data_IF_522909024490
#
_entry.id   IF_522909024490
#
_cell.length_a   1.000
_cell.length_b   1.000
_cell.length_c   1.000
_cell.angle_alpha   90.00
_cell.angle_beta   90.00
_cell.angle_gamma   90.00
#
_symmetry.space_group_name_H-M   'P 1'
#
loop_
_entity.id
_entity.type
_entity.pdbx_description
1 polymer ?
#
# COMPACT_ATOMS: atom_id res chain seq x y z
N UNK A 1 29.14 -28.89 -20.78
CA UNK A 1 27.65 -28.25 -20.67
C UNK A 1 27.72 -28.14 -18.79
N UNK A 2 28.58 -27.13 -18.63
CA UNK A 2 28.13 -26.47 -17.29
C UNK A 2 27.31 -25.32 -16.86
N UNK A 3 26.03 -25.69 -16.56
CA UNK A 3 24.87 -24.49 -15.95
C UNK A 3 25.68 -24.06 -15.10
N UNK A 4 25.84 -22.55 -15.14
CA UNK A 4 26.47 -22.42 -13.64
C UNK A 4 25.48 -22.47 -12.31
N UNK A 5 25.38 -22.95 -11.28
CA UNK A 5 24.24 -22.86 -10.40
C UNK A 5 23.96 -21.81 -9.93
N UNK A 6 22.38 -21.58 -10.39
CA UNK A 6 21.24 -20.32 -10.03
C UNK A 6 20.96 -20.89 -8.67
N UNK A 7 21.62 -21.25 -7.78
CA UNK A 7 20.96 -21.63 -6.48
C UNK A 7 21.13 -20.77 -5.26
N UNK A 8 22.47 -20.25 -4.93
CA UNK A 8 22.93 -19.70 -3.61
C UNK A 8 22.86 -18.05 -4.25
N UNK A 9 23.45 -17.56 -4.91
CA UNK A 9 23.94 -16.45 -5.57
C UNK A 9 22.16 -15.76 -5.74
N UNK A 10 21.39 -16.10 -6.51
CA UNK A 10 19.84 -15.82 -6.44
C UNK A 10 18.57 -15.43 -5.22
N UNK A 11 19.33 -16.64 -4.80
CA UNK A 11 18.49 -16.45 -3.32
C UNK A 11 19.20 -15.41 -2.08
N UNK A 12 20.58 -15.14 -2.37
CA UNK A 12 21.12 -13.77 -1.42
C UNK A 12 20.61 -12.69 -2.00
N UNK A 13 20.22 -12.22 -3.12
CA UNK A 13 20.16 -11.19 -3.88
C UNK A 13 18.49 -11.25 -4.09
N UNK A 14 18.02 -12.11 -3.81
CA UNK A 14 16.27 -12.02 -3.15
C UNK A 14 16.21 -11.54 -1.81
N UNK A 15 16.95 -11.57 -1.27
CA UNK A 15 16.50 -11.98 0.89
C UNK A 15 15.91 -9.92 1.04
N UNK A 16 17.26 -9.26 0.06
CA UNK A 16 16.47 -8.15 0.49
C UNK A 16 15.68 -7.49 -0.13
N UNK A 17 14.35 -8.04 -0.92
CA UNK A 17 13.61 -7.92 -1.48
C UNK A 17 12.28 -8.56 -1.05
N UNK A 18 12.48 -9.70 -0.17
CA UNK A 18 11.25 -10.31 0.49
C UNK A 18 11.23 -9.95 1.96
N UNK A 19 12.93 -9.11 2.71
CA UNK A 19 12.22 -8.31 3.70
C UNK A 19 12.22 -7.27 4.09
N UNK A 20 11.16 -6.70 4.87
CA UNK A 20 10.29 -5.67 5.54
C UNK A 20 10.88 -4.37 5.72
N UNK A 21 11.48 -4.94 6.05
CA UNK A 21 12.80 -3.87 6.91
C UNK A 21 13.97 -3.28 6.06
N UNK A 22 14.00 -3.87 4.76
CA UNK A 22 15.35 -3.48 3.82
C UNK A 22 15.29 -2.01 3.33
N UNK A 23 14.59 -1.30 4.12
CA UNK A 23 14.65 0.16 3.67
C UNK A 23 14.60 0.97 4.74
N UNK A 24 14.70 0.30 6.05
CA UNK A 24 14.30 0.83 7.53
C UNK A 24 16.11 1.04 8.06
N UNK A 25 16.64 1.38 7.06
CA UNK A 25 18.02 1.60 8.13
C UNK A 25 19.19 1.17 8.92
N UNK A 26 18.36 -0.71 8.83
CA UNK A 26 18.91 -1.63 9.42
C UNK A 26 18.22 -2.02 10.55
N UNK A 27 17.15 -1.34 10.99
CA UNK A 27 16.50 -1.73 11.82
C UNK A 27 15.63 -2.94 11.41
N UNK A 28 15.25 -3.95 12.31
CA UNK A 28 14.64 -5.23 12.74
C UNK A 28 13.31 -5.52 13.64
N UNK A 29 12.65 -5.28 13.02
CA UNK A 29 11.02 -5.37 13.75
C UNK A 29 10.60 -6.50 14.42
N UNK A 30 9.00 -6.82 15.01
CA UNK A 30 8.92 -8.46 14.27
C UNK A 30 8.45 -8.74 13.79
N UNK A 31 8.35 -10.34 13.19
CA UNK A 31 8.00 -11.34 12.47
C UNK A 31 6.62 -10.17 11.80
N UNK A 32 6.85 -10.02 10.95
CA UNK A 32 5.26 -9.59 9.69
C UNK A 32 4.90 -10.67 8.84
N UNK A 33 3.51 -10.51 9.39
CA UNK A 33 2.51 -11.35 8.52
C UNK A 33 2.83 -11.82 7.03
N UNK A 34 3.18 -12.68 5.98
CA UNK A 34 3.38 -12.79 4.88
C UNK A 34 2.06 -12.90 4.13
N UNK A 35 1.17 -12.09 4.22
CA UNK A 35 0.41 -11.58 3.47
C UNK A 35 -0.50 -12.61 1.98
N UNK A 36 0.10 -13.64 2.02
CA UNK A 36 0.14 -14.22 1.24
C UNK A 36 -1.25 -15.71 1.01
N UNK A 37 -1.82 -15.51 1.97
CA UNK A 37 -3.30 -16.60 2.29
C UNK A 37 -4.42 -16.11 2.44
N UNK A 38 -6.04 -16.54 1.40
CA UNK A 38 -6.89 -15.99 2.27
C UNK A 38 -7.78 -16.41 3.30
N UNK A 39 -8.00 -15.34 4.47
CA UNK A 39 -8.44 -15.84 5.70
C UNK A 39 -9.51 -14.98 5.53
N UNK A 40 -10.60 -15.28 6.95
CA UNK A 40 -11.38 -14.47 7.77
C UNK A 40 -10.34 -13.44 8.45
N UNK A 41 -10.72 -12.33 8.14
CA UNK A 41 -10.16 -11.34 8.95
C UNK A 41 -10.43 -11.02 10.44
N UNK A 42 -9.80 -11.51 11.85
CA UNK A 42 -10.98 -11.20 12.47
C UNK A 42 -11.07 -10.21 13.20
N UNK A 43 -10.29 -8.86 13.22
CA UNK A 43 -10.01 -7.75 13.21
C UNK A 43 -11.75 -6.80 12.95
N UNK A 44 -11.83 -7.04 11.44
CA UNK A 44 -12.71 -6.34 10.97
C UNK A 44 -13.81 -7.24 10.42
N UNK A 45 -13.86 -8.62 10.54
CA UNK A 45 -15.07 -9.61 10.60
C UNK A 45 -15.36 -9.85 8.90
N UNK A 46 -14.58 -9.82 7.86
CA UNK A 46 -14.44 -10.15 6.86
C UNK A 46 -13.44 -10.55 6.52
N UNK A 47 -13.43 -11.71 5.07
CA UNK A 47 -12.83 -12.58 3.97
C UNK A 47 -11.66 -11.30 3.70
N UNK A 48 -10.69 -11.34 3.52
CA UNK A 48 -9.47 -11.01 2.97
C UNK A 48 -8.25 -12.31 1.75
N UNK A 49 -8.41 -11.13 0.67
CA UNK A 49 -6.99 -11.81 -0.21
C UNK A 49 -5.90 -11.30 -0.24
N UNK A 50 -4.92 -11.83 -0.57
CA UNK A 50 -3.20 -11.33 -0.93
C UNK A 50 -3.67 -10.39 -1.89
N UNK A 51 -2.79 -9.15 -1.64
CA UNK A 51 -2.50 -7.84 -2.18
C UNK A 51 -1.02 -7.82 -3.11
N UNK A 52 -1.23 -7.73 -4.62
CA UNK A 52 0.32 -7.77 -5.00
C UNK A 52 1.01 -6.46 -4.72
N UNK A 53 0.91 -5.59 -4.36
CA UNK A 53 1.43 -4.30 -4.06
C UNK A 53 2.01 -4.70 -2.94
N UNK A 54 1.68 -5.32 -1.78
CA UNK A 54 1.61 -5.34 -0.31
C UNK A 54 3.11 -5.52 -0.33
N UNK A 55 4.12 -6.16 -0.75
CA UNK A 55 5.35 -6.71 -1.02
C UNK A 55 6.39 -4.91 -1.04
N UNK A 56 5.67 -4.59 -1.59
CA UNK A 56 6.54 -3.64 -2.11
C UNK A 56 6.06 -1.82 -0.63
N UNK A 57 4.76 -2.02 -0.40
CA UNK A 57 4.15 -0.88 0.28
C UNK A 57 4.47 -1.31 1.57
N UNK A 58 4.63 -2.20 2.32
CA UNK A 58 5.13 -2.95 3.33
C UNK A 58 6.54 -2.15 3.40
N UNK A 59 7.49 -2.25 2.97
CA UNK A 59 8.64 -1.63 3.18
C UNK A 59 8.60 -0.14 2.91
N UNK A 60 7.49 0.34 2.27
CA UNK A 60 7.75 1.96 2.04
C UNK A 60 7.30 2.03 3.48
N UNK A 61 6.05 1.37 4.24
CA UNK A 61 5.49 1.54 5.44
C UNK A 61 6.08 2.01 6.65
N UNK A 62 6.97 0.20 6.83
CA UNK A 62 8.07 0.24 7.66
C UNK A 62 9.18 1.56 7.98
N UNK A 63 9.97 2.07 6.12
CA UNK A 63 11.03 3.36 6.29
C UNK A 63 10.23 4.66 6.51
N UNK A 64 8.84 4.65 6.68
CA UNK A 64 8.35 6.08 7.08
C UNK A 64 7.93 5.73 8.61
N UNK A 65 7.80 4.83 9.19
CA UNK A 65 7.87 4.20 11.05
C UNK A 65 9.44 4.82 11.23
N UNK A 66 10.56 4.38 10.33
CA UNK A 66 11.63 4.43 11.06
C UNK A 66 12.71 6.37 11.16
N UNK A 67 11.58 6.48 9.56
CA UNK A 67 11.87 8.28 9.39
C UNK A 67 11.88 8.90 10.52
N UNK A 68 10.19 8.43 11.02
CA UNK A 68 9.64 9.50 12.03
C UNK A 68 10.36 8.66 13.29
N UNK A 69 10.97 7.91 13.46
CA UNK A 69 11.57 7.35 14.61
C UNK A 69 11.06 6.67 15.59
N UNK A 70 10.10 5.87 14.71
CA UNK A 70 9.25 4.65 15.04
C UNK A 70 8.38 5.35 15.75
N UNK A 71 7.40 6.23 15.06
CA UNK A 71 6.12 6.97 15.49
C UNK A 71 4.69 6.17 15.59
N UNK A 72 5.22 4.92 14.81
CA UNK A 72 3.89 3.31 14.98
C UNK A 72 4.05 2.86 16.29
N UNK A 73 5.45 2.36 16.56
CA UNK A 73 6.13 1.62 17.44
C UNK A 73 7.45 0.91 16.83
N UNK A 74 8.52 0.59 17.56
CA UNK A 74 9.20 -0.77 17.24
C UNK A 74 8.46 -1.98 17.16
N UNK A 75 7.40 -2.21 17.73
CA UNK A 75 6.79 -3.54 17.53
C UNK A 75 5.50 -3.47 16.82
N UNK A 76 5.70 -2.58 15.82
CA UNK A 76 4.52 -2.12 14.51
C UNK A 76 4.42 -3.44 13.58
N UNK A 77 3.27 -4.01 13.74
CA UNK A 77 3.16 -5.20 12.66
C UNK A 77 1.68 -4.64 11.41
N UNK A 78 1.98 -4.66 10.52
CA UNK A 78 1.47 -4.23 9.05
C UNK A 78 1.03 -5.36 8.17
N UNK A 79 -0.02 -5.40 7.82
CA UNK A 79 -0.07 -6.37 6.89
C UNK A 79 -1.42 -5.14 5.23
N UNK A 80 -1.33 -5.85 4.32
CA UNK A 80 -2.03 -4.91 3.00
C UNK A 80 -3.53 -6.35 2.60
N UNK A 81 -4.15 -6.20 2.54
CA UNK A 81 -4.92 -7.26 2.20
C UNK A 81 -6.26 -6.82 1.16
N UNK A 82 -6.49 -7.45 -0.01
CA UNK A 82 -8.02 -7.00 -0.69
C UNK A 82 -8.96 -7.66 0.32
N UNK A 83 -10.05 -6.72 0.59
CA UNK A 83 -11.41 -7.15 1.33
C UNK A 83 -12.44 -7.85 0.04
N UNK A 84 -12.79 -8.92 0.60
CA UNK A 84 -13.49 -9.90 -0.03
C UNK A 84 -14.89 -9.55 0.35
N UNK A 85 -15.46 -9.14 1.55
CA UNK A 85 -16.61 -9.04 2.76
C UNK A 85 -16.77 -10.21 3.11
N UNK A 86 -17.96 -9.99 4.18
CA UNK A 86 -18.54 -10.84 4.97
C UNK A 86 -19.15 -12.35 4.59
N UNK A 87 -18.90 -13.27 5.24
CA UNK A 87 -19.66 -14.70 5.08
C UNK A 87 -19.39 -15.52 3.95
N UNK A 88 -19.84 -16.03 3.25
CA UNK A 88 -19.57 -17.24 1.99
C UNK A 88 -19.63 -15.83 0.75
N UNK A 89 -20.01 -14.91 0.51
CA UNK A 89 -19.94 -14.55 -0.26
C UNK A 89 -18.74 -13.80 -0.50
N UNK A 90 -18.21 -13.14 0.94
CA UNK A 90 -17.22 -12.48 0.98
C UNK A 90 -15.78 -13.59 0.75
N UNK A 91 -16.42 -14.90 1.30
CA UNK A 91 -14.91 -15.86 0.75
C UNK A 91 -15.04 -16.33 -0.64
N UNK A 92 -15.98 -16.55 -1.35
CA UNK A 92 -15.92 -16.37 -2.74
C UNK A 92 -15.06 -15.42 -3.53
N UNK A 93 -15.63 -14.03 -3.25
CA UNK A 93 -14.92 -13.15 -4.15
C UNK A 93 -12.85 -12.85 -3.58
N UNK A 94 -13.39 -13.04 -2.39
CA UNK A 94 -11.38 -13.35 -2.24
C UNK A 94 -10.81 -14.38 -2.53
N UNK A 95 -11.36 -15.32 -3.19
CA UNK A 95 -11.10 -16.95 -3.39
C UNK A 95 -10.85 -16.19 -5.22
N UNK A 96 -11.71 -15.50 -5.88
CA UNK A 96 -11.65 -14.86 -7.08
C UNK A 96 -10.75 -14.14 -7.21
N UNK A 97 -10.18 -12.85 -6.21
CA UNK A 97 -9.29 -11.84 -5.90
C UNK A 97 -7.81 -12.44 -6.46
N UNK A 98 -7.90 -13.65 -5.21
CA UNK A 98 -6.79 -14.57 -5.62
C UNK A 98 -6.19 -15.18 -6.22
N UNK A 99 -7.02 -15.64 -7.17
CA UNK A 99 -6.86 -16.47 -8.53
C UNK A 99 -6.86 -15.75 -10.09
N UNK A 100 -6.36 -14.38 -9.16
CA UNK A 100 -6.58 -13.21 -10.62
C UNK A 100 -7.70 -13.62 -12.01
N UNK A 101 -8.41 -14.02 -11.28
CA UNK A 101 -9.91 -14.01 -12.40
C UNK A 101 -10.43 -12.61 -12.74
N UNK A 102 -9.81 -11.41 -11.97
CA UNK A 102 -10.53 -10.27 -12.31
C UNK A 102 -9.80 -9.54 -13.75
N UNK A 103 -8.65 -10.60 -14.33
CA UNK A 103 -8.30 -9.88 -15.75
C UNK A 103 -8.72 -10.94 -16.41
N UNK A 104 -9.28 -11.36 -17.66
CA UNK A 104 -9.91 -11.60 -18.85
C UNK A 104 -8.98 -12.23 -19.55
N UNK A 105 -8.11 -13.29 -19.68
CA UNK A 105 -7.42 -13.39 -20.68
C UNK A 105 -6.98 -12.92 -21.81
N UNK A 106 -6.57 -12.10 -22.39
CA UNK A 106 -6.09 -11.02 -23.19
C UNK A 106 -6.27 -9.94 -24.07
N UNK A 107 -7.61 -9.49 -22.13
CA UNK A 107 -7.48 -7.81 -22.12
C UNK A 107 -6.45 -6.84 -21.37
N UNK A 108 -5.33 -7.55 -21.13
CA UNK A 108 -4.51 -7.10 -20.84
C UNK A 108 -3.46 -5.58 -21.44
N UNK A 109 -4.19 -4.73 -21.09
CA UNK A 109 -3.38 -3.35 -22.05
C UNK A 109 -2.03 -3.82 -22.38
N UNK A 110 -1.67 -3.62 -23.64
CA UNK A 110 -0.37 -3.90 -24.24
C UNK A 110 0.78 -2.90 -23.45
N UNK A 111 1.70 -3.23 -23.45
CA UNK A 111 3.23 -2.51 -22.50
C UNK A 111 3.79 -1.27 -23.33
N UNK A 112 3.21 -0.16 -22.23
CA UNK A 112 2.77 1.05 -22.46
C UNK A 112 1.67 2.11 -23.09
N UNK A 113 0.79 0.86 -23.20
CA UNK A 113 -0.92 1.27 -22.82
C UNK A 113 -1.71 1.36 -21.49
N UNK A 114 -2.03 1.79 -20.74
CA UNK A 114 -3.32 2.46 -19.96
C UNK A 114 -4.65 2.01 -20.03
N UNK A 115 -5.45 1.93 -18.79
CA UNK A 115 -6.86 1.70 -18.82
C UNK A 115 -7.23 3.16 -19.65
N UNK A 116 -8.68 3.04 -20.25
CA UNK A 116 -8.93 4.22 -21.67
C UNK A 116 -9.32 5.16 -20.57
N UNK A 117 -9.03 6.28 -21.05
CA UNK A 117 -9.38 7.52 -20.50
C UNK A 117 -10.74 8.04 -19.76
N UNK A 118 -11.71 6.96 -19.97
CA UNK A 118 -13.16 6.48 -19.64
C UNK A 118 -13.02 5.53 -18.24
N UNK A 119 -11.85 4.75 -18.35
CA UNK A 119 -11.83 4.06 -17.30
C UNK A 119 -10.93 4.86 -16.21
N UNK A 120 -10.21 5.33 -16.45
CA UNK A 120 -9.57 6.52 -15.65
C UNK A 120 -10.18 7.35 -14.81
N UNK A 121 -11.35 7.89 -15.82
CA UNK A 121 -12.39 9.23 -15.12
C UNK A 121 -13.41 8.53 -14.37
N UNK A 122 -13.90 7.19 -14.31
CA UNK A 122 -15.09 6.21 -14.05
C UNK A 122 -14.36 6.05 -12.67
N UNK A 123 -13.70 5.48 -12.63
CA UNK A 123 -12.65 4.77 -12.14
C UNK A 123 -12.82 5.14 -10.35
N UNK A 124 -12.66 4.47 -9.45
CA UNK A 124 -12.19 5.14 -7.87
C UNK A 124 -11.90 3.58 -7.15
N UNK A 125 -11.70 4.60 -5.88
CA UNK A 125 -11.14 3.35 -5.10
C UNK A 125 -11.13 3.79 -3.21
N UNK A 126 -11.84 2.93 -2.62
CA UNK A 126 -11.60 2.74 -0.89
C UNK A 126 -10.66 2.20 -0.76
N UNK A 127 -9.88 2.41 0.53
CA UNK A 127 -8.78 2.03 1.07
C UNK A 127 -9.49 2.17 2.56
N UNK A 128 -9.72 1.08 3.61
CA UNK A 128 -9.42 0.86 4.94
C UNK A 128 -8.43 0.84 5.25
N UNK A 129 -7.69 1.77 6.53
CA UNK A 129 -6.79 1.56 7.49
C UNK A 129 -7.47 1.32 8.91
N UNK A 130 -7.39 0.22 9.16
CA UNK A 130 -7.42 -0.48 10.74
C UNK A 130 -6.30 -0.45 11.37
N UNK A 131 -6.56 -0.19 12.45
CA UNK A 131 -5.25 -0.38 13.60
C UNK A 131 -5.88 -0.95 15.35
N UNK A 132 -5.29 -1.60 16.03
CA UNK A 132 -5.09 -2.01 16.81
C UNK A 132 -4.30 -1.88 18.01
N UNK A 133 -4.34 -0.90 18.81
CA UNK A 133 -3.32 -0.58 19.67
C UNK A 133 -2.90 -1.72 20.87
N UNK A 134 -2.07 -1.67 21.23
CA UNK A 134 -1.43 -2.75 22.47
C UNK A 134 -2.13 -2.66 23.65
N UNK A 135 -3.16 -1.48 24.13
CA UNK A 135 -3.95 -1.40 25.03
C UNK A 135 -5.98 -2.06 24.45
N UNK A 136 -5.50 -2.96 23.33
CA UNK A 136 -6.96 -3.10 22.57
C UNK A 136 -8.03 -2.49 21.98
N UNK A 137 -7.51 -0.73 22.08
CA UNK A 137 -8.69 -0.19 21.44
C UNK A 137 -7.87 -0.11 19.44
N UNK A 138 -9.20 0.46 18.98
CA UNK A 138 -8.87 0.28 17.47
C UNK A 138 -9.18 1.47 17.07
N UNK A 139 -9.00 1.69 15.94
CA UNK A 139 -9.22 2.70 14.85
C UNK A 139 -9.37 2.61 13.40
N UNK A 140 -10.23 2.83 12.65
CA UNK A 140 -10.54 2.78 11.64
C UNK A 140 -10.83 4.70 10.59
N UNK A 141 -10.08 4.15 9.57
CA UNK A 141 -9.72 5.48 8.53
C UNK A 141 -10.15 5.17 7.47
N UNK A 142 -11.07 5.60 6.67
CA UNK A 142 -11.63 5.04 5.28
C UNK A 142 -10.79 6.29 4.26
N UNK A 143 -9.59 6.18 3.02
CA UNK A 143 -8.94 6.81 2.16
C UNK A 143 -9.75 6.69 0.87
N UNK A 144 -10.54 7.48 0.40
CA UNK A 144 -10.93 7.45 -0.63
C UNK A 144 -10.41 8.15 -2.01
N UNK A 145 -10.59 8.03 -3.14
CA UNK A 145 -10.07 8.81 -4.38
C UNK A 145 -11.02 8.49 -5.82
N UNK A 146 -11.23 9.67 -6.15
CA UNK A 146 -12.20 10.03 -6.95
C UNK A 146 -12.07 9.44 -9.04
N UNK A 147 -10.77 8.74 -8.66
CA UNK A 147 -11.14 8.38 -10.24
C UNK A 147 -9.87 6.70 -9.86
N UNK A 148 -9.48 6.27 -10.99
CA UNK A 148 -8.78 4.79 -11.17
C UNK A 148 -7.11 5.32 -9.93
N UNK A 149 -6.72 3.98 -9.49
CA UNK A 149 -6.14 3.97 -8.58
C UNK A 149 -4.62 4.34 -9.08
N UNK A 150 -4.70 4.01 -10.52
CA UNK A 150 -3.40 3.62 -10.96
C UNK A 150 -2.68 4.54 -11.92
N UNK A 151 -3.72 5.18 -12.58
CA UNK A 151 -3.33 6.31 -13.24
C UNK A 151 -3.92 8.12 -13.23
N UNK A 152 -5.22 7.74 -13.15
CA UNK A 152 -5.86 8.99 -13.09
C UNK A 152 -5.92 9.38 -11.67
N UNK A 153 -5.96 8.78 -10.22
CA UNK A 153 -5.86 9.60 -8.93
C UNK A 153 -4.41 9.43 -8.68
N UNK A 154 -3.88 8.83 -9.14
CA UNK A 154 -1.80 8.82 -8.62
C UNK A 154 -1.37 9.88 -9.67
N UNK A 155 -1.76 10.43 -10.95
CA UNK A 155 -1.13 11.51 -11.96
C UNK A 155 -1.68 12.67 -10.87
N UNK A 156 -2.84 13.05 -10.52
CA UNK A 156 -2.89 13.78 -9.28
C UNK A 156 -1.85 14.22 -7.89
N UNK A 157 -1.94 13.34 -7.28
CA UNK A 157 -1.38 12.46 -6.30
C UNK A 157 0.09 12.98 -6.54
N UNK A 158 0.78 12.70 -7.35
CA UNK A 158 2.29 13.20 -7.95
C UNK A 158 2.45 14.28 -8.03
N UNK A 159 1.67 15.37 -8.84
CA UNK A 159 1.43 16.75 -9.22
C UNK A 159 1.36 17.18 -7.87
N UNK A 160 0.49 16.99 -6.93
CA UNK A 160 0.45 17.74 -5.92
C UNK A 160 1.77 17.47 -4.50
N UNK A 161 1.78 16.41 -4.63
CA UNK A 161 3.49 16.17 -4.12
C UNK A 161 4.57 17.10 -3.80
N UNK A 162 4.70 17.36 -5.55
CA UNK A 162 6.04 18.13 -5.92
C UNK A 162 5.76 19.62 -5.93
N UNK A 163 4.29 19.78 -6.06
CA UNK A 163 3.95 21.44 -5.28
C UNK A 163 4.03 21.52 -4.12
N UNK A 164 3.79 20.59 -3.27
CA UNK A 164 4.49 20.91 -1.78
C UNK A 164 5.56 20.70 -1.93
N UNK A 165 6.09 19.96 -2.39
CA UNK A 165 7.77 20.54 -1.48
C UNK A 165 8.18 21.48 -2.42
N UNK A 166 7.73 21.98 -3.35
CA UNK A 166 8.27 23.29 -3.51
C UNK A 166 7.81 24.52 -3.16
N UNK A 167 6.71 24.38 -2.92
CA UNK A 167 5.64 25.84 -2.48
C UNK A 167 5.43 26.15 -0.93
N UNK A 168 5.12 24.84 -0.12
CA UNK A 168 4.89 24.49 0.76
C UNK A 168 5.94 24.30 2.00
N UNK A 169 6.81 23.35 1.69
CA UNK A 169 8.23 22.63 2.13
C UNK A 169 9.29 23.09 1.59
N UNK A 170 9.99 24.44 1.56
CA UNK A 170 11.04 24.72 0.54
C UNK A 170 12.16 24.61 1.67
N UNK A 171 11.98 24.40 2.85
CA UNK A 171 13.27 24.22 3.70
C UNK A 171 13.43 22.79 4.62
N UNK A 172 12.62 21.88 3.24
CA UNK A 172 12.96 20.13 3.90
C UNK A 172 15.01 20.04 3.70
N UNK A 173 15.20 19.13 4.65
CA UNK A 173 16.55 18.81 4.11
C UNK A 173 16.60 18.01 3.11
N UNK A 174 17.57 17.67 2.03
CA UNK A 174 17.66 16.72 1.10
C UNK A 174 17.94 15.34 1.46
N UNK A 175 17.22 14.02 1.10
CA UNK A 175 17.56 13.00 1.22
C UNK A 175 16.50 12.17 0.64
N UNK A 176 16.34 10.74 0.85
CA UNK A 176 15.22 9.47 0.33
C UNK A 176 14.69 9.72 1.20
N UNK A 177 12.78 10.32 1.02
CA UNK A 177 11.73 10.40 2.31
C UNK A 177 10.76 9.31 1.28
N UNK A 178 9.80 9.05 1.95
CA UNK A 178 8.49 8.45 1.77
C UNK A 178 7.55 9.67 2.36
N UNK A 179 6.47 9.63 1.40
CA UNK A 179 5.38 11.22 1.49
C UNK A 179 5.06 11.12 3.06
N UNK A 180 4.55 10.55 3.71
CA UNK A 180 4.25 10.62 5.01
C UNK A 180 5.54 11.52 5.90
N UNK A 181 6.67 10.84 6.17
CA UNK A 181 7.63 12.11 7.25
C UNK A 181 7.86 13.08 6.07
N UNK A 182 7.92 13.22 5.13
CA UNK A 182 8.30 14.30 4.63
C UNK A 182 7.37 15.25 4.13
N UNK A 183 6.30 14.96 3.89
CA UNK A 183 5.25 16.26 3.21
C UNK A 183 4.02 15.79 4.79
N UNK A 184 3.80 14.87 5.33
CA UNK A 184 2.96 14.51 6.46
C UNK A 184 1.74 15.33 5.97
N UNK A 185 0.90 16.35 7.26
CA UNK A 185 -0.30 16.62 6.99
C UNK A 185 -0.04 17.54 5.89
N UNK A 186 0.49 18.68 5.49
CA UNK A 186 0.71 19.34 4.33
C UNK A 186 -0.10 18.43 3.08
N UNK A 187 0.52 17.96 2.41
CA UNK A 187 0.39 16.71 1.58
C UNK A 187 -0.92 16.47 1.54
N UNK A 188 -1.25 15.86 3.08
CA UNK A 188 -2.53 15.36 2.95
C UNK A 188 -3.77 16.21 2.66
N UNK A 189 -3.64 17.48 3.13
CA UNK A 189 -4.27 18.62 3.01
C UNK A 189 -4.64 19.36 1.55
N UNK A 190 -3.77 19.24 0.88
CA UNK A 190 -3.77 19.46 -0.66
C UNK A 190 -4.11 18.39 -1.18
N UNK A 191 -3.85 17.10 -0.98
CA UNK A 191 -4.90 16.10 -1.43
C UNK A 191 -6.28 15.77 -1.33
N UNK A 192 -6.88 16.34 -0.57
CA UNK A 192 -8.06 16.61 -0.05
C UNK A 192 -8.71 17.89 -0.93
N UNK A 193 -7.88 18.87 -1.12
CA UNK A 193 -8.08 20.09 -1.61
C UNK A 193 -8.17 20.14 -2.94
N UNK A 194 -7.15 19.71 -3.61
CA UNK A 194 -7.11 19.47 -4.78
C UNK A 194 -6.58 18.14 -5.97
N UNK A 195 -6.37 16.58 -4.84
CA UNK A 195 -6.58 15.92 -5.62
C UNK A 195 -7.68 15.20 -5.84
N UNK A 196 -9.04 14.83 -5.07
CA UNK A 196 -10.02 14.74 -5.12
C UNK A 196 -10.00 13.54 -4.11
N UNK A 197 -9.29 12.84 -3.12
CA UNK A 197 -9.33 12.52 -2.30
C UNK A 197 -9.92 12.85 -0.91
N UNK A 198 -10.43 11.69 0.08
CA UNK A 198 -11.12 12.15 1.28
C UNK A 198 -10.40 10.91 2.12
N UNK A 199 -10.83 11.50 3.78
CA UNK A 199 -9.94 10.95 4.81
C UNK A 199 -10.83 11.19 5.94
N UNK A 200 -11.62 10.33 5.93
CA UNK A 200 -13.19 9.82 7.40
C UNK A 200 -12.31 8.94 8.21
N UNK A 201 -12.59 9.65 9.70
CA UNK A 201 -12.41 8.33 10.63
C UNK A 201 -14.00 7.88 11.02
N UNK A 202 -13.36 6.49 10.72
CA UNK A 202 -14.78 5.47 10.64
C UNK A 202 -15.19 5.65 12.45
N UNK A 203 -16.70 5.83 12.65
CA UNK A 203 -17.28 5.60 14.44
C UNK A 203 -17.61 4.36 14.54
#
# INVERSE_FOLDING_TARGET
DRSPSRGLGDVYKRQPLMDPFSLADGFQGPAQPAGNEIHEDEAIGQWVAPFMMAVINTKNIHRSNALMGHAYGEDFVYDEMMIGGSGETGKAAAEAAASNQFLPEGEAPKPGEGPSKKEQEEGYYDLMVHGTALDGNTLSVTVTGDKDPGYGSTSKMIAESAICLVKDLPEIAGGFYTPAPALGATLRNRLIASAGLTFTVDQ
#
